data_IF_443436223766
#
_entry.id   IF_443436223766
#
_cell.length_a   1.000
_cell.length_b   1.000
_cell.length_c   1.000
_cell.angle_alpha   90.00
_cell.angle_beta   90.00
_cell.angle_gamma   90.00
#
_symmetry.space_group_name_H-M   'P 1'
#
loop_
_entity.id
_entity.type
_entity.pdbx_description
1 polymer ?
#
# COMPACT_ATOMS: atom_id res chain seq x y z
N UNK A 1 -5.78 -29.28 -6.67
CA UNK A 1 -5.56 -29.62 -5.20
C UNK A 1 -5.69 -27.92 -4.51
N UNK A 2 -6.79 -27.17 -4.99
CA UNK A 2 -6.40 -25.57 -4.38
C UNK A 2 -7.25 -25.16 -3.12
N UNK A 3 -8.37 -25.80 -3.03
CA UNK A 3 -9.54 -25.13 -2.15
C UNK A 3 -9.04 -24.90 -0.41
N UNK A 4 -7.82 -25.91 -0.22
CA UNK A 4 -7.78 -25.26 1.63
C UNK A 4 -6.86 -24.27 1.81
N UNK A 5 -5.56 -24.00 1.03
CA UNK A 5 -5.46 -22.43 0.90
C UNK A 5 -6.27 -21.28 0.91
N UNK A 6 -7.00 -21.10 0.23
CA UNK A 6 -7.55 -19.93 0.25
C UNK A 6 -8.72 -19.90 0.99
N UNK A 7 -8.96 -20.93 1.05
CA UNK A 7 -10.40 -21.16 2.65
C UNK A 7 -9.57 -20.73 3.93
N UNK A 8 -8.45 -20.78 4.22
CA UNK A 8 -7.74 -21.12 5.28
C UNK A 8 -7.32 -19.63 5.42
N UNK A 9 -6.48 -18.71 4.53
CA UNK A 9 -6.51 -17.60 4.72
C UNK A 9 -7.51 -16.61 4.22
N UNK A 10 -8.88 -16.97 4.27
CA UNK A 10 -9.87 -16.25 4.36
C UNK A 10 -10.36 -16.58 5.91
N UNK A 11 -10.25 -17.80 6.30
CA UNK A 11 -10.76 -17.72 7.36
C UNK A 11 -9.60 -17.02 8.86
N UNK A 12 -8.20 -16.98 8.49
CA UNK A 12 -7.48 -16.35 9.03
C UNK A 12 -8.18 -14.71 9.15
N UNK A 13 -7.73 -14.48 7.59
CA UNK A 13 -8.13 -12.60 7.94
C UNK A 13 -9.85 -12.82 8.45
N UNK A 14 -10.57 -12.83 8.26
CA UNK A 14 -11.78 -13.10 9.43
C UNK A 14 -11.69 -13.14 10.80
N UNK A 15 -10.74 -13.74 11.12
CA UNK A 15 -10.58 -13.89 12.56
C UNK A 15 -9.39 -12.60 12.87
N UNK A 16 -8.37 -12.53 12.51
CA UNK A 16 -7.82 -11.19 12.45
C UNK A 16 -8.43 -9.90 12.57
N UNK A 17 -9.62 -9.75 11.15
CA UNK A 17 -10.40 -8.40 11.33
C UNK A 17 -11.11 -8.76 12.50
N UNK A 18 -11.73 -9.68 12.83
CA UNK A 18 -12.81 -9.66 14.07
C UNK A 18 -11.68 -9.11 15.30
N UNK A 19 -10.51 -9.67 15.30
CA UNK A 19 -9.91 -10.15 16.45
C UNK A 19 -9.01 -8.22 16.87
N UNK A 20 -9.20 -7.28 15.05
CA UNK A 20 -8.61 -6.43 15.89
C UNK A 20 -9.55 -5.16 16.00
N UNK A 21 -10.83 -5.45 15.87
CA UNK A 21 -12.31 -4.31 15.96
C UNK A 21 -12.31 -4.81 17.60
N UNK A 22 -12.53 -5.94 18.07
CA UNK A 22 -12.43 -6.32 19.29
C UNK A 22 -11.49 -5.22 19.97
N UNK A 23 -9.91 -5.72 20.03
CA UNK A 23 -9.07 -5.35 20.34
C UNK A 23 -8.73 -3.41 20.48
N UNK A 24 -9.13 -2.90 19.41
CA UNK A 24 -9.52 -1.42 19.50
C UNK A 24 -10.82 -1.16 20.31
N UNK A 25 -11.53 -2.02 20.74
CA UNK A 25 -12.55 -1.72 20.97
C UNK A 25 -12.68 -1.67 23.27
N UNK A 26 -11.52 -3.03 23.28
CA UNK A 26 -11.23 -3.04 24.56
C UNK A 26 -9.90 -2.58 25.40
N UNK A 27 -8.63 -2.13 24.22
CA UNK A 27 -8.08 -0.66 24.32
C UNK A 27 -8.02 0.40 23.39
N UNK A 28 -9.04 1.43 23.31
CA UNK A 28 -8.55 2.34 22.73
C UNK A 28 -7.62 3.50 22.79
N UNK A 29 -6.39 3.32 22.17
CA UNK A 29 -5.42 4.08 21.88
C UNK A 29 -5.99 5.62 21.80
N UNK A 30 -5.68 7.07 22.23
CA UNK A 30 -5.72 8.10 22.05
C UNK A 30 -5.87 8.64 20.72
N UNK A 31 -6.47 9.44 19.92
CA UNK A 31 -6.78 9.46 18.61
C UNK A 31 -5.76 10.57 18.13
N UNK A 32 -4.94 11.10 18.87
CA UNK A 32 -3.65 12.01 18.86
C UNK A 32 -2.49 10.80 18.63
N UNK A 33 -2.67 9.79 19.46
CA UNK A 33 -1.32 8.46 19.31
C UNK A 33 -1.67 7.79 17.97
N UNK A 34 -2.92 7.61 17.98
CA UNK A 34 -2.94 6.36 16.41
C UNK A 34 -2.56 7.72 15.53
N UNK A 35 -3.48 8.84 15.24
CA UNK A 35 -3.02 9.93 13.88
C UNK A 35 -1.55 9.80 14.16
N UNK A 36 -0.77 10.04 15.12
CA UNK A 36 0.65 10.10 14.80
C UNK A 36 1.41 8.83 14.39
N UNK A 37 1.11 7.81 14.81
CA UNK A 37 1.30 6.90 14.52
C UNK A 37 1.51 6.37 12.60
N UNK A 38 -0.52 6.46 12.63
CA UNK A 38 -0.50 6.23 11.06
C UNK A 38 -0.10 7.06 10.20
N UNK A 39 0.17 8.07 10.69
CA UNK A 39 0.70 9.27 9.83
C UNK A 39 2.87 8.68 9.76
N UNK A 40 3.47 8.54 10.55
CA UNK A 40 4.28 8.29 10.10
C UNK A 40 4.67 6.96 9.48
N UNK A 41 3.58 5.81 9.51
CA UNK A 41 4.10 4.91 9.10
C UNK A 41 3.41 4.64 7.68
N UNK A 42 2.66 6.20 7.42
CA UNK A 42 2.55 6.25 6.26
C UNK A 42 3.33 6.74 5.28
N UNK A 43 3.89 7.70 5.97
CA UNK A 43 5.10 8.77 5.42
C UNK A 43 6.13 7.83 5.35
N UNK A 44 6.37 6.48 5.86
CA UNK A 44 7.43 5.41 5.59
C UNK A 44 7.11 4.88 4.23
N UNK A 45 5.99 4.03 3.90
CA UNK A 45 5.38 3.30 3.16
C UNK A 45 5.56 4.27 1.90
N UNK A 46 5.03 5.21 2.00
CA UNK A 46 5.20 6.45 1.15
C UNK A 46 6.57 6.52 0.33
N UNK A 47 7.67 6.73 1.01
CA UNK A 47 8.89 6.56 0.90
C UNK A 47 9.44 5.06 0.14
N UNK A 48 8.81 4.30 0.49
CA UNK A 48 9.34 2.98 0.03
C UNK A 48 9.23 2.92 -1.62
N UNK A 49 7.44 3.34 -1.64
CA UNK A 49 6.68 3.45 -3.06
C UNK A 49 7.81 3.76 -3.95
N UNK A 50 8.12 5.50 -3.49
CA UNK A 50 9.06 6.14 -4.81
C UNK A 50 10.19 5.80 -4.56
N UNK A 51 10.97 4.88 -3.91
CA UNK A 51 12.01 4.16 -4.13
C UNK A 51 11.88 2.75 -5.24
N UNK A 52 10.89 2.58 -5.12
CA UNK A 52 10.72 1.55 -5.68
C UNK A 52 9.84 1.61 -7.16
N UNK A 53 9.68 2.76 -7.36
CA UNK A 53 9.25 3.10 -8.34
C UNK A 53 10.28 4.18 -9.11
N UNK A 54 11.25 4.25 -8.46
CA UNK A 54 12.68 5.44 -9.14
C UNK A 54 13.42 3.85 -9.72
N UNK A 55 13.58 2.87 -9.21
CA UNK A 55 14.62 1.53 -9.40
C UNK A 55 13.40 0.78 -10.74
N UNK A 56 12.03 1.07 -10.86
CA UNK A 56 11.23 0.30 -11.72
C UNK A 56 11.60 1.42 -13.06
N UNK A 57 11.66 2.73 -13.03
CA UNK A 57 12.08 3.84 -13.90
C UNK A 57 13.39 3.83 -14.27
N UNK A 58 13.98 3.57 -13.35
CA UNK A 58 15.73 3.36 -14.11
C UNK A 58 15.57 1.86 -14.44
N UNK A 59 15.30 1.34 -14.80
CA UNK A 59 15.35 -0.21 -15.03
C UNK A 59 16.51 -0.54 -15.65
N UNK A 60 17.44 -0.95 -15.03
CA UNK A 60 18.23 -2.13 -16.15
C UNK A 60 17.88 -2.81 -17.09
N UNK A 61 18.47 -2.54 -18.60
CA UNK A 61 18.53 -3.09 -19.79
C UNK A 61 19.18 -4.22 -19.96
N UNK A 62 18.04 -5.61 -19.87
CA UNK A 62 18.25 -6.93 -20.02
C UNK A 62 17.39 -6.78 -21.80
N UNK A 63 18.43 -7.95 -22.50
CA UNK A 63 18.49 -7.81 -23.66
C UNK A 63 17.38 -9.29 -23.84
N UNK A 64 15.77 -8.81 -24.27
CA UNK A 64 14.86 -9.41 -24.35
C UNK A 64 14.04 -9.37 -25.47
N UNK A 65 13.36 -9.85 -26.15
CA UNK A 65 13.27 -10.31 -27.34
C UNK A 65 12.04 -8.85 -27.63
N UNK A 66 11.85 -8.40 -28.90
CA UNK A 66 11.55 -7.34 -28.93
C UNK A 66 9.71 -7.10 -28.79
N UNK A 67 8.95 -8.33 -29.07
CA UNK A 67 7.91 -8.28 -28.26
C UNK A 67 7.34 -8.37 -26.86
N UNK A 68 8.45 -9.11 -26.31
CA UNK A 68 7.95 -9.35 -24.89
C UNK A 68 8.53 -7.71 -24.01
N UNK A 69 9.55 -6.99 -24.90
CA UNK A 69 9.83 -5.45 -24.61
C UNK A 69 8.40 -4.88 -24.93
N UNK A 70 7.67 -4.63 -25.56
CA UNK A 70 6.58 -4.39 -25.84
C UNK A 70 5.74 -4.75 -24.58
N UNK A 71 5.26 -5.74 -24.29
CA UNK A 71 4.30 -6.06 -23.44
C UNK A 71 4.79 -5.84 -21.87
N UNK A 72 6.30 -6.01 -21.63
CA UNK A 72 6.53 -5.23 -20.21
C UNK A 72 6.87 -4.16 -20.27
N UNK A 73 6.96 -2.84 -20.99
CA UNK A 73 7.34 -1.76 -20.93
C UNK A 73 5.23 -1.50 -20.71
N UNK A 74 4.54 -1.96 -21.07
CA UNK A 74 3.21 -1.44 -20.91
C UNK A 74 2.94 -2.00 -19.71
N UNK A 75 3.07 -3.12 -19.10
CA UNK A 75 2.76 -3.53 -17.63
C UNK A 75 3.55 -2.93 -16.78
N UNK A 76 4.64 -2.05 -17.10
CA UNK A 76 5.87 -0.99 -15.98
C UNK A 76 5.12 -0.39 -16.12
N UNK A 77 4.74 0.17 -17.32
CA UNK A 77 4.12 1.62 -17.54
C UNK A 77 2.26 1.67 -16.66
N UNK A 78 1.60 0.62 -16.61
CA UNK A 78 0.62 0.56 -16.09
C UNK A 78 0.85 0.48 -14.61
N UNK A 79 2.07 -0.41 -14.03
CA UNK A 79 2.13 -0.78 -12.80
C UNK A 79 2.86 0.84 -12.04
N UNK A 80 3.36 1.97 -12.73
CA UNK A 80 4.34 2.99 -12.54
C UNK A 80 2.78 4.02 -12.48
N UNK A 81 1.69 4.44 -13.22
CA UNK A 81 0.72 4.77 -13.25
C UNK A 81 -0.28 4.21 -12.28
N UNK A 82 -0.21 3.31 -11.65
CA UNK A 82 -0.82 2.90 -10.64
C UNK A 82 0.09 3.15 -9.62
N UNK A 83 0.99 3.30 -9.23
CA UNK A 83 1.75 3.26 -7.81
C UNK A 83 1.58 5.11 -7.84
N UNK A 84 1.83 5.71 -9.03
CA UNK A 84 1.63 7.14 -8.91
C UNK A 84 0.56 7.29 -7.84
N UNK A 85 -0.63 6.98 -8.80
CA UNK A 85 -1.72 7.22 -8.26
C UNK A 85 -2.38 6.89 -6.48
N UNK A 86 -1.31 5.77 -5.76
CA UNK A 86 -1.49 5.71 -4.63
C UNK A 86 -0.66 6.38 -3.92
N UNK A 87 0.56 6.89 -4.44
CA UNK A 87 1.42 7.97 -3.59
C UNK A 87 0.43 9.55 -3.62
N UNK A 88 -0.60 9.83 -4.18
CA UNK A 88 -0.83 10.56 -4.20
C UNK A 88 -2.11 9.96 -2.99
N UNK A 89 -2.66 9.60 -3.36
CA UNK A 89 -3.93 8.65 -2.71
C UNK A 89 -3.26 8.95 -1.15
N UNK A 90 -2.03 8.49 -0.59
CA UNK A 90 -1.31 8.14 0.56
C UNK A 90 -0.95 9.98 0.98
N UNK A 91 -0.62 10.61 -0.18
CA UNK A 91 -0.23 12.26 0.72
C UNK A 91 -1.91 12.66 0.90
N UNK A 92 -2.80 12.76 0.11
CA UNK A 92 -3.86 13.34 0.41
C UNK A 92 -4.72 12.69 2.38
N UNK A 93 -4.34 11.01 1.86
CA UNK A 93 -4.60 10.62 3.46
C UNK A 93 -3.57 10.99 4.44
N UNK A 94 -2.17 11.41 4.25
CA UNK A 94 -1.59 11.77 5.15
C UNK A 94 -2.11 13.56 5.53
N UNK A 95 -2.72 14.20 4.66
CA UNK A 95 -2.99 15.41 4.92
C UNK A 95 -4.37 15.48 5.81
N UNK A 96 -4.92 14.05 5.68
CA UNK A 96 -6.50 14.23 6.59
C UNK A 96 -6.10 13.88 7.45
N UNK A 97 -5.22 13.05 7.89
CA UNK A 97 -4.85 12.58 9.39
C UNK A 97 -3.91 13.76 10.08
N UNK A 98 -2.75 14.05 9.39
CA UNK A 98 -2.53 15.30 10.08
C UNK A 98 -3.07 16.79 10.53
N UNK A 99 -4.28 16.94 9.66
CA UNK A 99 -4.96 18.43 8.94
C UNK A 99 -6.64 18.43 9.44
N UNK A 100 -6.84 17.72 10.46
CA UNK A 100 -7.91 18.08 10.94
C UNK A 100 -7.98 19.60 11.65
N UNK A 101 -7.76 20.26 10.92
CA UNK A 101 -8.18 21.67 10.85
C UNK A 101 -8.91 22.31 10.00
N UNK A 102 -10.36 22.71 10.47
CA UNK A 102 -11.05 23.60 10.14
C UNK A 102 -12.15 22.87 9.05
N UNK A 103 -13.18 22.54 9.56
CA UNK A 103 -14.60 23.51 9.40
C UNK A 103 -15.22 23.63 10.56
#
# INVERSE_FOLDING_TARGET
MGKKGSNALMAFLAGAAVGAVLGVLYAPDKGSNTREKLSFQLDKYKKLLEEMLADLVSGKETPLTTEAKSQGQKVVSEAKDKAQRLLDDVDELLEQIRGNKNS
#
